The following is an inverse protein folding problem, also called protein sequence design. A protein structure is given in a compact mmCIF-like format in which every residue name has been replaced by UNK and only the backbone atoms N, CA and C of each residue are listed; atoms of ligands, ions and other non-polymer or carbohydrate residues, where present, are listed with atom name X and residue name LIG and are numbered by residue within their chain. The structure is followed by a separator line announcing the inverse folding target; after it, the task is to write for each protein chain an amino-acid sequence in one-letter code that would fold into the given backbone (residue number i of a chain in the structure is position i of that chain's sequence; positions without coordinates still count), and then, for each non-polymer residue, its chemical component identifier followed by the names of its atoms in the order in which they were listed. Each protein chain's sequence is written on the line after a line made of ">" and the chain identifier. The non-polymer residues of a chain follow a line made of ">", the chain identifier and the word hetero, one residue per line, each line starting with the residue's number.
data_IF_165103437181
#
_entry.id   IF_165103437181
#
_cell.length_a   1.000
_cell.length_b   1.000
_cell.length_c   1.000
_cell.angle_alpha   90.00
_cell.angle_beta   90.00
_cell.angle_gamma   90.00
#
_symmetry.space_group_name_H-M   'P 1'
#
loop_
_entity.id
_entity.type
_entity.pdbx_description
1 polymer ?
#
# COMPACT_ATOMS: atom_id res chain seq x y z
N UNK A 1 -26.55 -9.80 22.02
CA UNK A 1 -25.55 -10.02 21.62
C UNK A 1 -25.39 -9.63 20.30
N UNK A 2 -24.57 -9.06 19.78
CA UNK A 2 -25.00 -8.15 18.70
C UNK A 2 -24.62 -9.51 17.40
N UNK A 3 -24.69 -8.91 15.79
CA UNK A 3 -24.32 -9.82 14.54
C UNK A 3 -22.44 -9.49 14.63
N UNK A 4 -21.88 -8.92 14.79
CA UNK A 4 -20.61 -8.66 15.24
C UNK A 4 -19.64 -10.01 16.51
N UNK A 5 -20.83 -9.55 17.57
CA UNK A 5 -20.36 -10.52 18.15
C UNK A 5 -20.73 -12.48 17.84
N UNK A 6 -21.59 -12.36 17.76
CA UNK A 6 -21.80 -13.94 16.87
C UNK A 6 -21.04 -13.65 15.90
N UNK A 7 -20.79 -13.32 15.08
CA UNK A 7 -19.89 -13.77 14.02
C UNK A 7 -18.13 -13.79 14.68
N UNK A 8 -17.80 -13.24 15.59
CA UNK A 8 -16.44 -13.44 16.08
C UNK A 8 -16.46 -14.41 16.97
N UNK A 9 -18.11 -15.37 17.68
CA UNK A 9 -17.67 -16.69 18.51
C UNK A 9 -18.24 -17.33 17.65
N UNK A 10 -18.92 -17.65 16.29
CA UNK A 10 -18.96 -18.41 15.44
C UNK A 10 -17.37 -18.56 14.88
N UNK A 11 -16.54 -17.50 14.81
CA UNK A 11 -15.39 -18.01 13.55
C UNK A 11 -14.36 -18.47 14.46
N UNK A 12 -14.21 -18.02 15.58
CA UNK A 12 -13.33 -18.64 16.94
C UNK A 12 -13.44 -20.28 17.16
N UNK A 13 -13.92 -20.80 16.17
CA UNK A 13 -13.96 -22.35 16.97
C UNK A 13 -12.45 -22.99 16.48
N UNK A 14 -12.02 -23.75 17.03
CA UNK A 14 -10.74 -24.34 17.49
C UNK A 14 -9.43 -23.27 16.79
N UNK A 15 -9.80 -21.78 17.01
CA UNK A 15 -8.60 -21.02 16.32
C UNK A 15 -8.60 -20.65 14.90
N UNK A 16 -9.36 -20.96 14.27
CA UNK A 16 -9.66 -20.72 12.85
C UNK A 16 -10.49 -20.32 12.21
N UNK A 17 -10.34 -18.83 11.95
CA UNK A 17 -11.59 -17.79 11.09
C UNK A 17 -12.12 -18.91 10.40
N UNK A 18 -13.52 -19.31 10.06
CA UNK A 18 -14.21 -19.85 9.25
C UNK A 18 -14.35 -18.92 7.94
N UNK A 19 -13.62 -18.99 7.18
CA UNK A 19 -14.11 -17.87 6.07
C UNK A 19 -14.95 -17.55 5.20
N UNK A 20 -15.51 -18.90 5.07
CA UNK A 20 -16.63 -19.21 4.38
C UNK A 20 -18.01 -18.22 4.99
N UNK A 21 -17.96 -18.49 6.34
CA UNK A 21 -18.75 -17.91 7.50
C UNK A 21 -18.93 -16.31 7.03
N UNK A 22 -17.50 -15.84 6.80
CA UNK A 22 -16.92 -14.33 7.13
C UNK A 22 -17.28 -14.03 5.69
N UNK A 23 -16.89 -14.46 4.55
CA UNK A 23 -17.88 -14.58 3.13
C UNK A 23 -18.79 -14.15 3.25
N UNK A 24 -19.84 -14.92 3.57
CA UNK A 24 -21.73 -14.62 3.87
C UNK A 24 -21.61 -13.60 4.50
N UNK A 25 -21.27 -13.46 5.60
CA UNK A 25 -21.58 -11.87 6.34
C UNK A 25 -21.19 -10.64 5.61
N UNK A 26 -19.83 -11.02 5.00
CA UNK A 26 -19.68 -9.81 4.39
C UNK A 26 -20.77 -9.24 2.91
N UNK A 27 -21.49 -10.62 2.23
CA UNK A 27 -22.23 -10.80 1.03
C UNK A 27 -24.10 -10.15 2.16
N UNK A 28 -24.13 -10.18 3.34
CA UNK A 28 -24.82 -9.86 3.58
C UNK A 28 -25.82 -11.09 4.24
N UNK A 29 -25.44 -12.34 4.09
CA UNK A 29 -26.12 -13.58 3.74
C UNK A 29 -25.68 -14.21 5.49
N UNK A 30 -26.63 -14.92 5.69
CA UNK A 30 -26.63 -15.42 7.07
C UNK A 30 -26.66 -14.35 8.42
N UNK A 31 -27.01 -13.11 8.07
CA UNK A 31 -27.35 -11.90 8.82
C UNK A 31 -28.32 -12.32 9.25
N UNK A 32 -29.09 -11.32 11.12
CA UNK A 32 -30.19 -11.42 11.36
C UNK A 32 -31.16 -10.64 10.53
N UNK A 33 -32.51 -10.54 10.39
CA UNK A 33 -33.19 -9.77 10.10
C UNK A 33 -33.35 -8.49 10.45
N UNK A 34 -33.24 -7.24 9.44
CA UNK A 34 -33.15 -6.41 9.19
C UNK A 34 -31.23 -5.52 9.38
N UNK A 35 -30.40 -6.56 9.82
CA UNK A 35 -29.23 -5.91 10.00
C UNK A 35 -28.10 -6.11 8.42
N UNK A 36 -27.66 -5.23 7.74
CA UNK A 36 -26.99 -5.22 6.69
C UNK A 36 -25.28 -5.71 7.20
N UNK A 37 -24.35 -5.67 5.85
CA UNK A 37 -23.36 -5.83 5.82
C UNK A 37 -22.30 -4.72 6.55
N UNK A 38 -23.19 -3.59 6.32
CA UNK A 38 -22.32 -2.55 6.50
C UNK A 38 -23.11 -1.88 8.31
N UNK A 39 -24.10 -2.47 8.60
CA UNK A 39 -24.45 -2.65 10.03
C UNK A 39 -23.83 -3.30 10.81
N UNK A 40 -22.85 -4.43 10.31
CA UNK A 40 -22.32 -5.89 10.96
C UNK A 40 -20.71 -5.24 11.28
N UNK A 41 -20.30 -4.68 9.87
CA UNK A 41 -19.11 -3.96 9.80
C UNK A 41 -18.67 -2.71 11.05
N UNK A 42 -20.06 -1.93 10.79
CA UNK A 42 -19.90 -0.98 11.85
C UNK A 42 -19.93 -1.68 13.58
N UNK A 43 -20.53 -2.18 13.78
CA UNK A 43 -20.35 -2.86 14.79
C UNK A 43 -19.18 -3.78 15.14
N UNK A 44 -18.69 -4.46 14.43
CA UNK A 44 -17.18 -4.95 14.17
C UNK A 44 -16.07 -3.99 14.59
N UNK A 45 -16.51 -2.35 14.04
CA UNK A 45 -15.08 -1.44 13.78
C UNK A 45 -15.46 -0.38 15.39
N UNK A 46 -16.72 -0.42 15.48
CA UNK A 46 -16.89 0.42 16.73
C UNK A 46 -16.48 -0.34 18.21
N UNK A 47 -16.77 -1.73 17.84
CA UNK A 47 -16.68 -2.65 19.23
C UNK A 47 -15.51 -2.36 20.03
N UNK A 48 -15.37 -2.59 21.33
CA UNK A 48 -13.85 -2.99 22.02
C UNK A 48 -13.39 -4.52 22.21
N UNK A 49 -12.89 -4.80 21.71
CA UNK A 49 -12.67 -6.08 21.69
C UNK A 49 -12.20 -6.80 23.04
N UNK A 50 -11.28 -6.10 23.04
CA UNK A 50 -10.50 -6.43 24.69
C UNK A 50 -10.01 -7.62 25.01
N UNK A 51 -10.42 -8.76 25.10
CA UNK A 51 -9.84 -10.24 25.29
C UNK A 51 -10.13 -11.00 23.75
N UNK A 52 -10.70 -10.50 23.45
CA UNK A 52 -10.71 -10.91 21.50
C UNK A 52 -10.04 -10.66 20.28
N UNK A 53 -9.49 -9.65 21.01
CA UNK A 53 -8.44 -8.71 19.61
C UNK A 53 -7.80 -9.93 18.75
N UNK A 54 -7.32 -10.46 19.10
CA UNK A 54 -6.43 -11.64 18.18
C UNK A 54 -7.28 -12.27 17.11
N UNK A 55 -8.83 -12.68 17.53
CA UNK A 55 -9.75 -13.59 16.80
C UNK A 55 -10.07 -12.34 15.53
N UNK A 56 -10.39 -11.39 16.47
CA UNK A 56 -10.78 -10.05 15.48
C UNK A 56 -9.94 -9.55 14.45
N UNK A 57 -8.71 -9.41 14.61
CA UNK A 57 -7.83 -9.19 13.76
C UNK A 57 -7.29 -10.79 13.04
N UNK A 58 -7.47 -11.71 12.91
CA UNK A 58 -7.73 -12.63 12.05
C UNK A 58 -9.04 -12.79 11.19
N UNK A 59 -9.96 -11.92 11.54
CA UNK A 59 -11.02 -12.14 10.85
C UNK A 59 -10.99 -11.98 8.88
N UNK A 60 -9.97 -10.93 9.00
CA UNK A 60 -9.95 -10.69 7.57
C UNK A 60 -8.61 -10.71 7.35
N UNK A 61 -7.62 -10.96 7.60
CA UNK A 61 -6.10 -11.25 7.40
C UNK A 61 -6.08 -13.03 6.50
N UNK A 62 -6.86 -13.27 6.40
CA UNK A 62 -7.32 -14.98 5.75
C UNK A 62 -6.83 -14.19 3.90
N UNK A 63 -7.48 -13.10 3.94
CA UNK A 63 -7.91 -12.52 2.62
C UNK A 63 -6.44 -12.27 2.01
N UNK A 64 -5.52 -11.46 2.71
CA UNK A 64 -4.16 -11.93 2.08
C UNK A 64 -3.31 -12.26 1.76
N UNK A 65 -3.58 -13.80 2.73
CA UNK A 65 -2.73 -14.93 1.89
C UNK A 65 -3.70 -15.78 1.32
N UNK A 66 -5.07 -16.11 0.73
CA UNK A 66 -5.86 -16.67 -0.29
C UNK A 66 -5.72 -15.93 -1.45
N UNK A 67 -5.20 -14.61 -1.47
CA UNK A 67 -5.21 -13.87 -2.57
C UNK A 67 -3.84 -14.12 -3.20
N UNK A 68 -3.22 -14.87 -2.79
CA UNK A 68 -1.84 -15.20 -3.53
C UNK A 68 -2.09 -16.74 -3.95
N UNK A 69 -2.91 -17.30 -3.71
CA UNK A 69 -3.13 -18.71 -3.76
C UNK A 69 -3.27 -19.12 -5.87
N UNK A 70 -2.63 -20.07 -5.37
CA UNK A 70 -2.60 -21.02 -7.27
C UNK A 70 -4.18 -21.35 -7.31
N UNK A 71 -5.04 -21.47 -6.55
CA UNK A 71 -6.05 -22.04 -6.95
C UNK A 71 -6.97 -21.24 -7.52
N UNK A 72 -7.73 -20.96 -8.47
CA UNK A 72 -8.62 -19.54 -8.84
C UNK A 72 -9.41 -19.03 -7.98
N UNK A 73 -10.55 -20.24 -7.54
CA UNK A 73 -11.56 -19.95 -6.82
C UNK A 73 -11.29 -19.44 -5.32
N UNK A 74 -9.94 -19.95 -4.81
CA UNK A 74 -9.64 -19.21 -3.97
C UNK A 74 -8.94 -17.66 -3.65
N UNK A 75 -8.46 -17.49 -4.48
CA UNK A 75 -7.92 -16.26 -5.02
C UNK A 75 -8.84 -15.35 -5.54
N UNK A 76 -9.43 -15.75 -6.55
CA UNK A 76 -11.47 -15.02 -6.59
C UNK A 76 -12.20 -14.35 -5.68
N UNK A 77 -11.94 -15.44 -4.56
CA UNK A 77 -12.71 -15.55 -3.23
C UNK A 77 -12.28 -14.27 -2.68
N UNK A 78 -11.22 -14.52 -2.30
CA UNK A 78 -10.17 -13.27 -1.56
C UNK A 78 -10.30 -11.69 -2.21
N UNK A 79 -10.53 -11.70 -3.44
CA UNK A 79 -10.73 -10.88 -3.93
C UNK A 79 -12.01 -10.15 -4.23
N UNK A 80 -13.43 -10.63 -4.13
CA UNK A 80 -14.28 -10.71 -3.90
C UNK A 80 -14.67 -9.87 -2.29
N UNK A 81 -14.11 -10.96 -1.11
CA UNK A 81 -14.54 -10.40 -0.04
C UNK A 81 -13.17 -9.03 0.49
N UNK A 82 -12.26 -8.97 -0.57
CA UNK A 82 -11.32 -7.24 -0.35
C UNK A 82 -12.40 -6.98 -0.54
N UNK A 83 -13.10 -6.74 -1.94
CA UNK A 83 -13.91 -5.68 -2.56
C UNK A 83 -14.98 -5.16 -2.11
N UNK A 84 -15.46 -5.99 -1.10
CA UNK A 84 -16.92 -5.94 0.02
C UNK A 84 -15.60 -4.62 1.07
N UNK A 85 -14.62 -4.98 1.87
CA UNK A 85 -14.64 -4.32 2.79
C UNK A 85 -13.61 -2.93 2.22
N UNK A 86 -13.32 -3.17 0.75
CA UNK A 86 -12.30 -1.55 0.07
C UNK A 86 -13.68 -1.02 0.22
N UNK A 87 -15.01 -0.94 -0.33
CA UNK A 87 -16.06 -0.15 -0.73
C UNK A 87 -16.44 0.01 0.97
N UNK A 88 -16.93 -0.45 1.88
CA UNK A 88 -17.03 -0.44 3.28
C UNK A 88 -16.00 0.34 4.44
N UNK A 89 -14.81 0.36 3.80
CA UNK A 89 -13.66 1.64 4.62
C UNK A 89 -13.82 2.61 3.64
N UNK A 90 -13.91 2.81 2.64
CA UNK A 90 -13.69 3.94 1.91
C UNK A 90 -15.07 4.82 1.86
N UNK A 91 -16.23 3.96 2.14
CA UNK A 91 -17.42 5.19 2.22
C UNK A 91 -17.55 5.30 3.51
N UNK A 92 -17.02 4.77 4.80
CA UNK A 92 -16.92 5.17 6.21
C UNK A 92 -15.40 5.50 6.90
N UNK A 93 -14.87 6.14 5.64
CA UNK A 93 -13.75 7.05 6.55
C UNK A 93 -13.86 7.75 7.49
N UNK A 94 -14.85 8.80 7.39
CA UNK A 94 -15.29 9.76 8.20
C UNK A 94 -15.59 9.22 9.82
N UNK A 95 -16.26 8.51 9.98
CA UNK A 95 -17.19 7.27 10.97
C UNK A 95 -15.56 6.70 11.33
N UNK A 96 -14.60 5.86 10.40
CA UNK A 96 -13.55 5.08 11.04
C UNK A 96 -12.22 6.12 11.74
N UNK A 97 -12.43 7.19 11.25
CA UNK A 97 -11.03 7.98 11.65
C UNK A 97 -11.62 9.07 13.86
N UNK A 98 -12.93 8.35 13.60
CA UNK A 98 -13.54 9.21 14.54
C UNK A 98 -14.89 8.45 15.34
N UNK A 99 -14.12 7.38 15.78
CA UNK A 99 -15.47 6.19 15.91
C UNK A 99 -16.29 6.37 17.27
N UNK A 100 -15.86 7.19 18.12
CA UNK A 100 -16.74 7.76 19.18
C UNK A 100 -17.48 9.19 18.81
N UNK A 101 -17.67 9.22 17.61
CA UNK A 101 -18.15 10.79 17.57
C UNK A 101 -17.17 11.79 16.73
N UNK A 102 -17.22 13.04 16.04
CA UNK A 102 -15.93 14.01 15.64
C UNK A 102 -15.41 14.09 16.85
N UNK A 103 -13.91 14.76 16.73
CA UNK A 103 -12.96 14.54 17.46
C UNK A 103 -12.64 13.48 18.38
N UNK A 104 -12.54 12.46 17.98
CA UNK A 104 -12.18 11.38 19.00
C UNK A 104 -11.23 10.20 17.86
N UNK A 105 -10.88 9.38 18.71
CA UNK A 105 -9.99 8.14 18.44
C UNK A 105 -10.26 7.75 17.06
N UNK A 106 -9.86 7.34 16.61
CA UNK A 106 -9.71 6.60 15.18
C UNK A 106 -9.56 4.95 15.57
N UNK A 107 -10.12 4.26 14.97
CA UNK A 107 -10.31 2.42 14.64
C UNK A 107 -9.40 1.95 15.24
N UNK A 108 -7.96 2.76 14.17
CA UNK A 108 -6.53 2.16 14.96
C UNK A 108 -6.09 2.08 15.93
N UNK A 109 -6.93 3.40 16.71
CA UNK A 109 -6.34 3.75 17.89
C UNK A 109 -7.50 2.29 18.90
N UNK A 110 -8.52 2.67 18.55
CA UNK A 110 -9.69 1.53 18.79
C UNK A 110 -9.62 0.25 19.29
N UNK A 111 -9.17 -0.44 17.94
CA UNK A 111 -9.15 -1.89 17.44
C UNK A 111 -7.89 -1.81 16.33
N UNK A 112 -6.35 -1.79 17.09
CA UNK A 112 -5.41 -2.20 16.13
C UNK A 112 -5.40 -3.18 15.41
N UNK A 113 -5.76 -4.66 16.39
CA UNK A 113 -5.55 -5.61 15.66
C UNK A 113 -6.34 -5.79 13.82
N UNK A 114 -7.69 -5.31 14.37
CA UNK A 114 -8.70 -5.25 13.11
C UNK A 114 -7.88 -4.78 12.06
N UNK A 115 -7.59 -3.43 12.57
CA UNK A 115 -7.14 -2.65 11.32
C UNK A 115 -5.38 -3.45 10.67
N UNK A 116 -5.17 -4.08 11.64
CA UNK A 116 -3.85 -4.76 10.90
C UNK A 116 -4.13 -5.64 10.23
N UNK A 117 -5.19 -6.42 10.34
CA UNK A 117 -5.89 -7.48 9.94
C UNK A 117 -6.66 -6.88 8.44
N UNK A 118 -6.87 -6.12 8.26
CA UNK A 118 -7.57 -4.91 6.84
C UNK A 118 -6.55 -4.30 6.24
N UNK A 119 -5.16 -4.00 6.82
CA UNK A 119 -3.86 -3.64 5.71
C UNK A 119 -3.36 -5.05 5.27
N UNK A 120 -3.32 -6.29 6.15
CA UNK A 120 -3.07 -7.45 5.64
C UNK A 120 -3.64 -7.91 4.35
N UNK A 121 -5.32 -7.47 4.26
CA UNK A 121 -6.34 -7.72 3.84
C UNK A 121 -5.86 -6.79 2.17
N UNK A 122 -5.68 -5.54 2.38
CA UNK A 122 -5.35 -4.93 1.19
C UNK A 122 -4.26 -5.13 0.96
N UNK A 123 -3.15 -5.20 0.66
CA UNK A 123 -1.65 -5.43 0.92
C UNK A 123 -1.88 -6.32 -0.87
N UNK A 124 -2.19 -7.65 -1.02
CA UNK A 124 -2.15 -7.84 -2.64
C UNK A 124 -2.59 -7.43 -4.12
N UNK A 125 -3.70 -5.95 -3.07
CA UNK A 125 -4.44 -5.41 -4.11
C UNK A 125 -3.69 -4.03 -4.17
N UNK A 126 -2.65 -3.08 -4.23
CA UNK A 126 -2.35 -2.32 -4.32
C UNK A 126 -2.27 -1.60 -5.44
N UNK A 127 -1.43 -2.45 -6.09
CA UNK A 127 -1.65 -2.32 -7.89
C UNK A 127 -3.24 -1.68 -8.37
N UNK A 128 -4.23 -2.69 -8.23
CA UNK A 128 -5.40 -2.34 -8.30
C UNK A 128 -6.08 -0.83 -7.56
N UNK A 129 -5.52 -0.63 -6.16
CA UNK A 129 -6.12 0.65 -5.91
C UNK A 129 -4.65 1.73 -6.41
N UNK A 130 -3.97 1.62 -7.47
CA UNK A 130 -2.81 2.33 -8.03
C UNK A 130 -3.52 2.30 -9.29
N UNK A 131 -4.68 1.88 -9.74
CA UNK A 131 -5.34 2.01 -10.76
C UNK A 131 -4.66 1.25 -11.95
N UNK A 132 -4.15 0.19 -11.87
CA UNK A 132 -3.48 -0.29 -12.86
C UNK A 132 -4.23 -1.25 -13.88
N UNK A 133 -3.86 -1.09 -14.84
CA UNK A 133 -4.77 -1.93 -15.84
C UNK A 133 -4.72 -3.51 -15.64
N UNK A 134 -5.94 -4.16 -16.31
CA UNK A 134 -5.55 -5.95 -15.77
C UNK A 134 -4.59 -6.50 -16.33
N UNK A 135 -4.14 -5.98 -16.84
CA UNK A 135 -2.46 -6.45 -17.26
C UNK A 135 -1.04 -6.38 -16.50
N UNK A 136 -1.35 -5.55 -15.75
CA UNK A 136 -0.55 -4.87 -14.60
C UNK A 136 -0.82 -5.69 -13.30
N UNK A 137 -1.69 -6.00 -12.81
CA UNK A 137 -2.42 -6.78 -11.74
C UNK A 137 -2.35 -8.49 -11.63
N UNK A 138 -1.79 -8.96 -10.67
CA UNK A 138 -2.23 -10.28 -10.66
C UNK A 138 -3.50 -11.09 -9.76
N UNK A 139 -3.94 -9.70 -9.21
CA UNK A 139 -5.17 -10.22 -7.99
C UNK A 139 -6.52 -10.88 -8.89
N UNK A 140 -7.28 -11.42 -8.22
CA UNK A 140 -8.41 -12.12 -8.97
C UNK A 140 -9.30 -11.43 -8.03
N UNK A 141 -10.69 -11.48 -8.61
CA UNK A 141 -12.06 -10.93 -8.53
C UNK A 141 -12.25 -9.33 -7.49
N UNK A 142 -11.25 -8.75 -7.30
CA UNK A 142 -10.69 -7.47 -6.66
C UNK A 142 -11.80 -6.69 -7.57
N UNK A 143 -12.61 -5.71 -7.30
CA UNK A 143 -12.95 -4.20 -7.92
C UNK A 143 -12.47 -3.42 -6.81
N UNK A 144 -11.74 -2.44 -7.14
CA UNK A 144 -11.22 -1.74 -7.12
C UNK A 144 -12.26 -0.37 -6.70
N UNK A 145 -12.49 0.25 -5.64
CA UNK A 145 -13.79 1.47 -4.94
C UNK A 145 -13.77 2.72 -5.78
N UNK A 146 -12.63 2.91 -7.02
CA UNK A 146 -12.13 3.93 -7.74
C UNK A 146 -12.44 3.46 -9.25
N UNK A 147 -13.30 3.79 -10.02
CA UNK A 147 -12.98 3.38 -11.39
C UNK A 147 -11.71 3.78 -12.02
N UNK A 148 -11.24 3.17 -13.09
CA UNK A 148 -9.96 3.18 -13.60
C UNK A 148 -9.63 4.38 -14.56
N UNK A 149 -10.66 5.49 -14.79
CA UNK A 149 -10.58 6.82 -15.23
C UNK A 149 -10.37 7.98 -14.02
N UNK A 150 -11.02 7.53 -12.77
CA UNK A 150 -10.44 8.08 -11.51
C UNK A 150 -9.13 8.52 -11.27
N UNK A 151 -8.24 9.28 -11.74
CA UNK A 151 -7.12 9.40 -11.58
C UNK A 151 -7.01 9.87 -9.94
N UNK A 152 -7.70 11.01 -9.58
CA UNK A 152 -7.33 11.43 -7.50
C UNK A 152 -7.38 9.94 -6.75
N UNK A 153 -8.86 8.93 -6.88
CA UNK A 153 -8.75 8.29 -6.19
C UNK A 153 -8.76 8.54 -4.82
N UNK A 154 -10.25 9.24 -4.39
CA UNK A 154 -10.52 9.22 -3.35
C UNK A 154 -11.23 8.25 -2.63
N UNK A 155 -11.33 7.01 -2.94
CA UNK A 155 -11.92 6.00 -1.94
C UNK A 155 -10.81 5.30 -1.75
N UNK A 156 -9.56 5.43 -2.35
CA UNK A 156 -8.09 4.55 -2.31
C UNK A 156 -7.46 5.38 -0.96
N UNK A 157 -7.58 6.62 -1.47
CA UNK A 157 -7.53 7.87 -0.33
C UNK A 157 -7.75 7.88 1.14
N UNK A 158 -8.96 7.36 1.62
CA UNK A 158 -9.92 7.28 2.03
C UNK A 158 -9.27 5.91 2.75
N UNK A 159 -8.73 4.53 2.35
CA UNK A 159 -8.28 3.26 2.81
C UNK A 159 -6.79 3.68 3.29
N UNK A 160 -6.14 4.09 2.76
CA UNK A 160 -4.95 4.51 3.32
C UNK A 160 -5.23 5.38 4.59
N UNK A 161 -5.88 6.29 5.00
CA UNK A 161 -6.36 7.04 5.60
C UNK A 161 -6.60 6.28 6.67
N UNK A 162 -7.36 5.10 7.13
CA UNK A 162 -8.48 4.51 7.88
C UNK A 162 -6.79 3.19 8.64
N UNK A 163 -6.61 2.74 7.31
CA UNK A 163 -5.49 1.84 8.07
C UNK A 163 -3.88 2.52 8.67
N UNK A 164 -3.82 4.45 8.18
CA UNK A 164 -3.03 4.80 8.56
C UNK A 164 -3.07 4.82 10.55
N UNK A 165 -4.27 5.23 10.70
CA UNK A 165 -4.67 5.37 11.82
C UNK A 165 -4.39 4.17 13.20
N UNK A 166 -3.83 3.25 12.60
CA UNK A 166 -3.15 2.41 13.76
C UNK A 166 -1.46 2.08 13.26
N UNK A 167 -0.68 1.81 14.19
CA UNK A 167 0.86 2.55 13.93
C UNK A 167 1.43 1.19 13.17
N UNK A 168 0.93 0.02 13.76
CA UNK A 168 1.74 -1.02 13.28
C UNK A 168 1.14 -1.21 11.91
N UNK A 169 -0.29 -1.42 11.74
CA UNK A 169 -0.80 -0.79 9.99
C UNK A 169 -0.47 -0.44 9.26
N UNK A 170 -0.44 1.04 9.88
CA UNK A 170 0.06 2.31 8.92
C UNK A 170 2.12 1.45 8.37
N UNK A 171 2.58 1.21 9.64
CA UNK A 171 4.30 0.62 8.87
C UNK A 171 4.03 -0.13 7.85
N UNK A 172 2.68 -1.31 8.14
CA UNK A 172 2.84 -2.91 7.22
C UNK A 172 2.69 -2.39 5.69
N UNK A 173 1.21 -1.72 6.00
CA UNK A 173 0.60 -1.43 4.73
C UNK A 173 1.79 -0.13 3.59
N UNK A 174 2.03 0.84 4.50
CA UNK A 174 2.79 1.79 3.66
C UNK A 174 4.09 0.86 3.24
N UNK A 175 4.91 0.24 4.12
CA UNK A 175 6.10 -0.53 3.62
C UNK A 175 5.78 -1.48 2.12
N UNK A 176 4.40 -2.29 2.57
CA UNK A 176 4.18 -2.85 0.94
C UNK A 176 4.01 -2.16 -0.09
N UNK A 177 3.59 -0.67 -0.04
CA UNK A 177 3.20 0.13 -0.91
C UNK A 177 4.64 0.78 -1.83
N UNK A 178 5.51 0.72 -0.56
CA UNK A 178 6.61 1.00 -1.28
C UNK A 178 7.41 0.09 -1.88
N UNK A 179 7.22 -1.35 -1.81
CA UNK A 179 7.83 -1.96 -2.40
C UNK A 179 7.06 -2.87 -4.04
N UNK A 180 5.81 -2.22 -3.40
CA UNK A 180 5.17 -2.06 -5.07
C UNK A 180 5.38 -1.08 -5.62
N UNK A 181 5.26 0.07 -5.49
CA UNK A 181 6.23 1.01 -6.14
C UNK A 181 7.81 0.73 -6.67
N UNK A 182 7.95 0.10 -6.32
CA UNK A 182 10.17 -0.35 -6.51
C UNK A 182 9.59 -1.60 -7.44
N UNK A 183 8.43 -2.53 -7.51
CA UNK A 183 8.48 -3.22 -8.62
C UNK A 183 7.70 -2.88 -9.41
N UNK A 184 6.62 -2.01 -9.38
CA UNK A 184 6.54 -1.16 -10.47
C UNK A 184 7.72 -0.24 -11.26
N UNK A 185 8.53 0.03 -10.86
CA UNK A 185 9.79 1.05 -11.13
C UNK A 185 10.56 0.09 -11.82
N UNK A 186 11.20 -1.34 -11.40
CA UNK A 186 11.69 -2.50 -11.92
C UNK A 186 10.93 -3.18 -13.48
N UNK A 187 9.56 -3.62 -13.09
CA UNK A 187 8.78 -3.38 -14.43
C UNK A 187 8.78 -2.85 -15.60
N UNK A 188 8.65 -1.13 -14.85
CA UNK A 188 8.91 -0.35 -16.28
C UNK A 188 10.46 0.10 -16.59
N UNK A 189 11.76 -0.20 -16.31
CA UNK A 189 13.17 -0.80 -15.99
C UNK A 189 12.84 -1.70 -17.00
N UNK A 190 12.49 -2.61 -17.04
CA UNK A 190 12.48 -4.34 -17.70
C UNK A 190 12.00 -3.67 -19.20
N UNK A 191 10.70 -2.84 -18.87
CA UNK A 191 10.28 -2.93 -20.29
C UNK A 191 10.74 -1.77 -21.18
N UNK A 192 11.50 -0.93 -20.74
CA UNK A 192 12.74 0.36 -21.51
C UNK A 192 14.27 -1.03 -21.88
N UNK A 193 14.15 -1.73 -21.10
CA UNK A 193 15.47 -2.81 -21.65
C UNK A 193 15.01 -3.64 -22.78
N UNK A 194 14.06 -3.97 -22.71
CA UNK A 194 13.23 -4.68 -23.63
C UNK A 194 13.56 -4.01 -25.38
N UNK A 195 12.52 -3.20 -25.23
CA UNK A 195 12.06 -1.86 -26.17
C UNK A 195 12.50 -0.38 -25.59
N UNK A 196 13.36 -0.07 -26.27
CA UNK A 196 13.88 1.35 -25.74
C UNK A 196 12.99 2.43 -26.11
N UNK A 197 12.50 1.92 -27.01
CA UNK A 197 11.55 3.01 -28.13
C UNK A 197 9.93 2.78 -27.35
N UNK A 198 9.59 1.58 -26.94
CA UNK A 198 7.96 1.91 -26.09
C UNK A 198 8.04 1.57 -24.68
N UNK A 199 9.01 1.96 -23.97
CA UNK A 199 9.01 1.57 -22.27
C UNK A 199 7.42 1.78 -21.91
N UNK A 200 6.94 0.79 -20.78
CA UNK A 200 5.53 0.57 -20.52
C UNK A 200 5.42 1.97 -19.54
N UNK A 201 5.25 2.88 -20.07
CA UNK A 201 5.31 4.18 -19.36
C UNK A 201 4.18 4.58 -18.20
N UNK A 202 2.86 3.90 -18.25
CA UNK A 202 1.84 3.79 -16.96
C UNK A 202 2.15 3.06 -15.78
N UNK A 203 3.26 2.36 -16.04
CA UNK A 203 3.81 1.57 -14.66
C UNK A 203 4.44 3.00 -13.90
N UNK A 204 5.30 3.64 -14.26
CA UNK A 204 5.70 5.00 -13.39
C UNK A 204 4.42 5.66 -13.48
N UNK A 205 3.17 5.64 -14.20
CA UNK A 205 2.11 6.24 -13.36
C UNK A 205 1.52 5.74 -12.32
N UNK A 206 1.56 4.17 -12.45
CA UNK A 206 0.99 3.41 -11.06
C UNK A 206 1.83 3.72 -9.95
N UNK A 207 2.84 3.68 -10.10
CA UNK A 207 3.88 3.81 -8.66
C UNK A 207 3.67 5.39 -8.26
N UNK A 208 3.62 6.04 -9.45
CA UNK A 208 3.41 7.80 -8.43
C UNK A 208 1.79 7.33 -8.10
N UNK A 209 0.63 6.87 -8.45
CA UNK A 209 -0.05 7.09 -7.44
C UNK A 209 -0.20 6.83 -6.43
N UNK A 210 0.50 5.23 -6.44
CA UNK A 210 0.99 4.43 -5.07
C UNK A 210 1.58 5.87 -4.20
N UNK A 211 2.41 6.22 -4.32
CA UNK A 211 3.23 7.64 -3.75
C UNK A 211 2.27 8.69 -3.34
N UNK A 212 1.36 9.10 -4.02
CA UNK A 212 0.46 9.92 -3.87
C UNK A 212 -0.88 9.29 -2.83
N UNK A 213 -1.09 8.09 -2.76
CA UNK A 213 -2.05 7.35 -1.56
C UNK A 213 -1.21 7.44 -0.68
N UNK A 214 -0.34 7.09 -0.48
CA UNK A 214 0.67 6.83 0.62
C UNK A 214 0.91 8.17 1.31
N UNK A 215 0.92 8.77 0.85
CA UNK A 215 1.09 10.38 1.20
C UNK A 215 0.04 11.06 1.75
N UNK A 216 -1.07 10.77 1.08
CA UNK A 216 -2.36 11.67 0.95
C UNK A 216 -3.45 10.48 2.33
N UNK A 217 -2.75 9.55 2.73
CA UNK A 217 -3.41 8.83 3.45
C UNK A 217 -2.95 9.59 5.16
N UNK A 218 -1.32 9.64 4.49
CA UNK A 218 -0.63 9.54 6.01
C UNK A 218 -1.64 11.02 7.01
N UNK A 219 -1.33 12.26 5.22
CA UNK A 219 -1.66 13.42 5.71
C UNK A 219 -3.78 14.04 6.07
N UNK A 220 -4.27 12.52 5.80
CA UNK A 220 -5.41 12.86 6.27
C UNK A 220 -5.82 12.00 7.58
N UNK A 221 -5.11 11.34 7.83
CA UNK A 221 -4.70 10.51 8.70
C UNK A 221 -4.56 11.83 9.99
N UNK A 222 -3.09 11.79 10.06
CA UNK A 222 -2.70 13.32 11.08
C UNK A 222 -3.60 14.31 11.32
N UNK A 223 -4.05 14.94 9.76
CA UNK A 223 -5.53 15.88 10.44
C UNK A 223 -6.12 15.99 10.58
N UNK A 224 -6.58 14.79 11.22
CA UNK A 224 -7.99 14.05 12.03
C UNK A 224 -7.53 14.19 12.98
N UNK A 225 -6.36 13.12 13.42
CA UNK A 225 -5.48 13.37 14.85
C UNK A 225 -5.36 14.48 15.37
N UNK A 226 -4.92 15.59 14.50
CA UNK A 226 -4.57 16.99 15.08
C UNK A 226 -5.52 17.48 15.73
N UNK A 227 -6.66 16.93 15.19
CA UNK A 227 -8.23 17.58 15.52
C UNK A 227 -8.78 17.27 16.65
N UNK A 228 -8.23 15.74 16.70
CA UNK A 228 -8.62 14.59 18.28
C UNK A 228 -8.81 16.21 19.29
N UNK A 229 -9.15 14.96 19.93
CA UNK A 229 -8.70 15.27 22.14
C UNK A 229 -7.52 15.02 22.58
N UNK A 230 -7.70 13.91 21.52
CA UNK A 230 -6.19 12.81 21.98
C UNK A 230 -5.07 13.26 20.97
N UNK A 231 -4.24 13.97 21.72
CA UNK A 231 -2.73 14.23 21.21
C UNK A 231 -1.43 13.23 21.68
N UNK A 232 -1.44 11.74 20.52
CA UNK A 232 -0.47 10.93 20.86
C UNK A 232 0.41 11.32 19.66
N UNK A 233 1.76 11.72 20.12
CA UNK A 233 2.56 12.39 19.39
C UNK A 233 3.71 11.09 18.57
N UNK A 234 2.95 9.92 18.49
CA UNK A 234 4.08 8.71 17.77
C UNK A 234 3.85 8.75 16.22
N UNK A 235 3.15 10.09 15.43
CA UNK A 235 3.24 10.05 14.27
C UNK A 235 4.45 10.50 13.22
N UNK A 236 5.20 11.14 14.18
CA UNK A 236 6.23 11.51 13.86
C UNK A 236 7.52 10.85 13.09
N UNK A 237 7.74 9.45 14.07
CA UNK A 237 8.66 8.32 13.11
C UNK A 237 8.56 7.67 12.30
N UNK A 238 7.12 7.52 12.26
CA UNK A 238 6.60 6.65 10.94
C UNK A 238 6.57 7.32 9.46
N UNK A 239 6.02 8.85 9.91
CA UNK A 239 5.76 9.54 8.39
C UNK A 239 7.23 9.45 7.93
N UNK A 240 8.79 10.14 9.28
CA UNK A 240 9.74 10.22 8.41
C UNK A 240 10.64 8.94 7.41
N UNK A 241 9.77 7.69 8.39
CA UNK A 241 10.77 6.08 7.75
C UNK A 241 10.33 6.26 6.82
N UNK A 242 8.64 6.51 5.97
CA UNK A 242 8.01 6.28 5.05
C UNK A 242 8.02 6.99 4.35
N UNK A 243 8.49 8.85 4.29
CA UNK A 243 8.78 9.61 3.57
C UNK A 243 10.34 9.75 2.73
N UNK A 244 11.75 8.74 3.71
CA UNK A 244 12.53 8.41 3.34
C UNK A 244 12.73 7.92 1.96
N UNK A 245 11.99 6.44 2.19
CA UNK A 245 11.68 5.55 1.01
C UNK A 245 10.66 6.04 -0.05
N UNK A 246 10.17 6.91 0.10
CA UNK A 246 9.37 7.59 -1.54
C UNK A 246 10.70 8.80 -1.73
N UNK A 247 11.97 9.14 -1.23
CA UNK A 247 12.36 9.90 -2.39
C UNK A 247 12.80 9.39 -3.21
N UNK A 248 13.04 11.09 -4.52
CA UNK A 248 13.57 10.75 -5.72
C UNK A 248 14.90 10.05 -5.68
N UNK A 249 15.86 9.65 -4.86
CA UNK A 249 16.92 8.82 -4.68
C UNK A 249 16.52 7.37 -4.85
N UNK A 250 15.51 7.05 -4.04
CA UNK A 250 15.16 5.58 -4.50
C UNK A 250 14.63 5.11 -5.90
N UNK A 251 14.16 6.36 -6.50
CA UNK A 251 13.57 5.91 -7.70
C UNK A 251 14.54 5.92 -8.53
N UNK A 252 15.82 6.51 -8.42
CA UNK A 252 17.06 6.07 -9.36
C UNK A 252 17.72 4.95 -9.01
N UNK A 253 17.61 4.39 -7.56
CA UNK A 253 18.23 3.59 -6.87
C UNK A 253 17.64 2.20 -7.21
N UNK A 254 16.30 2.09 -7.35
CA UNK A 254 15.58 0.90 -8.21
C UNK A 254 15.81 0.97 -9.68
N UNK A 255 15.98 1.83 -10.39
CA UNK A 255 16.30 1.98 -12.10
C UNK A 255 17.86 1.09 -11.90
N UNK A 256 18.94 1.76 -11.48
CA UNK A 256 19.97 1.28 -11.23
C UNK A 256 20.15 -0.24 -11.05
N UNK A 257 19.30 -0.50 -9.59
CA UNK A 257 19.63 -1.84 -9.58
C UNK A 257 19.15 -3.14 -10.78
N UNK A 258 17.96 -2.48 -11.08
CA UNK A 258 17.10 -3.29 -11.85
C UNK A 258 18.44 -3.20 -13.35
N UNK A 259 18.53 -2.27 -13.84
CA UNK A 259 20.00 -2.57 -14.91
C UNK A 259 20.93 -3.59 -14.47
N UNK A 260 21.92 -3.42 -12.86
CA UNK A 260 22.73 -3.87 -12.49
C UNK A 260 22.12 -5.43 -12.45
N UNK A 261 20.55 -6.02 -12.65
CA UNK A 261 20.69 -7.07 -12.47
C UNK A 261 20.23 -7.81 -14.02
N UNK A 262 19.86 -6.92 -14.76
CA UNK A 262 20.04 -7.15 -16.27
C UNK A 262 21.27 -7.92 -16.82
N UNK A 263 22.04 -6.34 -16.74
CA UNK A 263 23.20 -6.25 -17.42
C UNK A 263 24.79 -6.51 -16.96
N UNK A 264 24.62 -6.80 -15.50
CA UNK A 264 25.97 -7.01 -14.50
C UNK A 264 26.38 -5.76 -13.97
N UNK A 265 27.47 -5.45 -13.47
CA UNK A 265 27.88 -4.19 -12.83
C UNK A 265 27.96 -3.27 -13.04
N UNK A 266 27.35 -1.99 -13.05
CA UNK A 266 27.35 -1.17 -13.93
C UNK A 266 28.54 0.10 -13.65
N UNK A 267 29.25 0.27 -15.21
CA UNK A 267 30.55 1.15 -15.35
C UNK A 267 30.22 2.40 -14.41
N UNK A 268 31.30 3.10 -13.59
CA UNK A 268 30.99 3.95 -12.95
C UNK A 268 32.57 4.72 -12.54
N UNK A 269 32.45 6.38 -12.45
CA UNK A 269 33.52 7.01 -11.95
C UNK A 269 34.13 6.59 -10.83
N UNK A 270 35.50 6.40 -10.60
CA UNK A 270 35.95 5.60 -9.22
C UNK A 270 35.48 6.81 -8.17
N UNK A 271 34.82 7.44 -8.39
CA UNK A 271 34.29 8.99 -6.99
C UNK A 271 33.18 8.30 -6.66
N UNK A 272 32.35 7.29 -7.12
CA UNK A 272 30.87 6.43 -6.77
C UNK A 272 31.51 5.27 -6.64
N UNK A 273 32.67 5.06 -6.07
CA UNK A 273 32.97 3.37 -5.46
C UNK A 273 32.64 3.18 -3.82
N UNK A 274 32.00 4.43 -3.29
CA UNK A 274 31.30 4.38 -1.90
C UNK A 274 29.92 3.92 -2.39
N UNK A 275 29.50 4.02 -3.36
CA UNK A 275 28.04 3.70 -4.23
C UNK A 275 27.78 1.64 -3.93
N UNK A 276 28.66 1.06 -3.98
CA UNK A 276 29.05 -0.23 -4.85
C UNK A 276 29.73 -0.83 -3.33
N UNK A 277 29.15 -2.32 -2.96
CA UNK A 277 30.02 -3.07 -2.32
C UNK A 277 31.04 -3.82 -2.73
N UNK A 278 32.10 -4.61 -2.46
CA UNK A 278 33.11 -4.94 -2.93
C UNK A 278 33.10 -6.35 -4.43
N UNK A 279 31.78 -6.69 -4.74
CA UNK A 279 31.57 -7.38 -5.43
C UNK A 279 30.94 -6.38 -6.28
N UNK A 280 30.84 -5.40 -6.70
CA UNK A 280 30.15 -4.69 -7.57
C UNK A 280 28.86 -4.33 -7.77
N UNK A 281 28.53 -4.85 -6.63
CA UNK A 281 26.86 -4.34 -6.66
C UNK A 281 26.22 -3.13 -5.81
N UNK A 282 25.37 -2.80 -6.23
CA UNK A 282 25.30 -1.60 -5.16
C UNK A 282 24.51 -2.20 -4.10
N UNK A 283 25.22 -0.84 -2.89
CA UNK A 283 24.97 -1.41 -1.54
C UNK A 283 23.15 -0.93 -1.20
N UNK A 284 22.82 -1.98 -0.05
CA UNK A 284 21.48 -2.23 0.12
C UNK A 284 21.10 -0.13 0.50
N UNK A 285 19.89 -0.14 0.01
CA UNK A 285 19.62 1.53 -0.28
C UNK A 285 19.44 2.26 1.25
N UNK A 286 18.94 1.51 2.54
CA UNK A 286 18.62 1.59 3.79
C UNK A 286 20.18 2.09 4.22
N UNK A 287 21.53 1.52 3.80
CA UNK A 287 22.91 1.86 4.21
C UNK A 287 23.27 3.15 3.67
N UNK A 288 22.84 3.17 1.99
CA UNK A 288 23.07 4.48 1.53
C UNK A 288 22.57 5.51 2.07
N UNK A 289 21.34 6.04 2.54
CA UNK A 289 20.64 7.06 3.04
C UNK A 289 20.98 7.05 4.64
N UNK A 290 21.76 5.96 5.31
CA UNK A 290 22.02 6.46 6.59
C UNK A 290 23.71 6.78 6.52
N UNK A 291 24.50 6.75 5.40
CA UNK A 291 25.48 7.42 5.17
C UNK A 291 25.78 8.91 4.70
N UNK A 292 24.74 9.48 3.78
CA UNK A 292 24.41 10.30 3.20
C UNK A 292 23.36 11.09 2.86
N UNK A 293 23.04 12.41 2.39
CA UNK A 293 21.67 13.08 2.22
C UNK A 293 21.11 12.29 1.17
N UNK A 294 19.61 12.51 0.84
CA UNK A 294 19.02 11.71 -0.26
C UNK A 294 19.42 12.28 -1.30
N UNK A 295 19.61 13.46 -1.27
CA UNK A 295 19.72 14.52 -2.32
C UNK A 295 20.94 14.22 -3.36
N UNK A 296 22.19 14.22 -2.55
CA UNK A 296 23.19 13.43 -2.82
C UNK A 296 23.41 12.19 -3.53
N UNK A 297 22.76 11.18 -2.55
CA UNK A 297 22.71 9.86 -3.41
C UNK A 297 21.72 9.94 -4.45
N UNK A 298 20.65 10.95 -4.82
CA UNK A 298 19.77 10.98 -6.21
C UNK A 298 21.18 11.82 -7.36
N UNK A 299 21.68 12.65 -6.97
CA UNK A 299 22.57 13.14 -7.78
C UNK A 299 23.81 12.35 -8.32
N UNK A 300 23.94 11.58 -7.60
CA UNK A 300 25.38 10.47 -7.65
C UNK A 300 24.66 9.02 -8.60
N UNK A 301 23.48 8.34 -8.13
CA UNK A 301 22.92 7.97 -8.51
C UNK A 301 22.39 7.91 -10.29
N UNK A 302 21.90 9.16 -10.18
CA UNK A 302 21.74 9.81 -11.41
C UNK A 302 22.68 9.77 -12.30
N UNK A 303 23.70 10.65 -12.00
CA UNK A 303 24.85 10.89 -13.00
C UNK A 303 25.65 8.63 -13.48
N UNK A 304 25.33 7.74 -12.89
CA UNK A 304 25.57 6.45 -13.07
C UNK A 304 24.40 6.20 -14.03
N UNK A 305 23.23 6.36 -13.89
CA UNK A 305 22.24 5.85 -14.59
C UNK A 305 22.25 6.59 -16.26
N UNK A 306 22.50 8.03 -16.03
CA UNK A 306 22.38 8.59 -16.99
C UNK A 306 23.72 8.51 -18.03
N UNK A 307 25.15 7.94 -18.42
CA UNK A 307 26.12 7.26 -18.12
C UNK A 307 25.93 5.95 -19.09
N UNK A 308 24.77 5.55 -18.60
CA UNK A 308 24.29 3.47 -18.87
C UNK A 308 23.87 3.62 -20.57
N UNK A 309 25.29 2.89 -21.08
CA UNK A 309 24.72 2.63 -22.64
C UNK A 309 25.07 3.84 -23.46
N UNK A 310 26.20 4.81 -23.24
CA UNK A 310 26.11 6.50 -23.83
C UNK A 310 24.89 6.63 -23.66
N UNK A 311 24.20 7.10 -22.33
CA UNK A 311 23.15 7.87 -22.12
C UNK A 311 21.85 7.73 -22.97
N UNK A 312 21.97 6.76 -23.32
CA UNK A 312 20.98 6.28 -23.86
C UNK A 312 19.21 6.49 -23.40
N UNK A 313 19.58 5.57 -21.33
CA UNK A 313 18.25 6.04 -20.60
C UNK A 313 18.34 7.52 -20.02
N UNK A 314 18.88 8.32 -20.91
CA UNK A 314 18.75 9.96 -19.91
C UNK A 314 17.55 10.43 -19.97
N UNK A 315 16.75 10.47 -21.31
CA UNK A 315 15.00 10.54 -21.48
C UNK A 315 14.34 9.66 -20.90
N UNK A 316 14.51 8.40 -20.95
CA UNK A 316 13.64 7.80 -20.38
C UNK A 316 13.37 7.64 -18.42
N UNK A 317 14.83 8.48 -18.04
CA UNK A 317 14.46 8.42 -16.74
C UNK A 317 13.59 9.88 -16.65
N UNK A 318 13.98 11.00 -17.32
CA UNK A 318 13.19 11.94 -17.03
C UNK A 318 11.53 11.54 -17.51
N UNK A 319 11.56 11.27 -18.45
CA UNK A 319 9.96 10.88 -18.63
C UNK A 319 9.29 10.01 -17.52
N UNK A 320 9.96 8.93 -16.82
CA UNK A 320 9.28 8.40 -16.07
C UNK A 320 9.20 9.26 -14.40
N UNK A 321 9.73 9.87 -14.61
CA UNK A 321 10.06 11.11 -13.48
C UNK A 321 8.74 11.71 -13.48
N UNK A 322 8.57 12.36 -14.42
CA UNK A 322 7.83 13.44 -15.09
C UNK A 322 6.13 12.63 -14.45
N UNK A 323 6.04 11.53 -14.88
CA UNK A 323 5.00 10.96 -15.35
C UNK A 323 4.37 10.24 -13.77
N UNK A 324 5.82 9.55 -12.97
CA UNK A 324 4.76 9.91 -11.57
C UNK A 324 5.24 10.42 -10.76
N UNK A 325 5.63 11.82 -10.62
CA UNK A 325 5.20 13.37 -10.28
C UNK A 325 4.07 13.57 -10.64
N UNK A 326 3.45 13.79 -12.10
CA UNK A 326 2.16 14.14 -12.09
C UNK A 326 1.12 12.95 -12.19
N UNK A 327 1.12 11.59 -11.40
CA UNK A 327 0.21 11.11 -11.01
C UNK A 327 -0.23 10.83 -9.59
N UNK A 328 1.40 11.11 -8.76
CA UNK A 328 1.37 11.79 -7.65
C UNK A 328 0.86 12.87 -7.03
N UNK A 329 0.75 13.76 -7.64
CA UNK A 329 0.07 15.16 -8.08
C UNK A 329 -1.02 15.26 -7.93
N UNK A 330 -1.46 14.39 -8.97
CA UNK A 330 -3.18 14.04 -9.05
C UNK A 330 -3.88 13.33 -8.09
N UNK A 331 -3.25 12.86 -7.27
CA UNK A 331 -3.91 12.18 -6.22
C UNK A 331 -4.20 13.36 -4.67
N UNK A 332 -3.10 14.41 -5.01
CA UNK A 332 -3.16 15.20 -4.18
C UNK A 332 -4.00 16.33 -4.53
N UNK A 333 -4.46 16.59 -5.40
CA UNK A 333 -5.56 17.87 -5.40
C UNK A 333 -6.52 17.28 -5.17
#
# INVERSE_FOLDING_TARGET
>A
MTAAERLVDQSSTNGAVDKGTVQDALKGVGLPQGVTSDDLLDQLMSHRWNDKDSTVGGLFAWIGSDAASSDVATSTRAGESATMLARYVADHTSKLLNVDGSRTNAVGDANPELVQGLAVAFAPYLRDLAGASPEFVTSRGFTAPDPLGNVQRPKAQNIFAVIDSGATSALDLNRQAVETIAELQSDWTRSWLADPQNPELQLAFYAGTLKGLVTRGLDTEAADRANDQSKDPKEVALRVAVSNDLDPAHTIYEIARTVQDADGPLAHDPRYDSLFKPDGHLEDYRALVDSRSTSTLYSDLLNIVNTYRGGAMKNAVQDLEAYMRQAAEAVLR
#
